data_IF_530868271362
#
_entry.id   IF_530868271362
#
_cell.length_a   1.000
_cell.length_b   1.000
_cell.length_c   1.000
_cell.angle_alpha   90.00
_cell.angle_beta   90.00
_cell.angle_gamma   90.00
#
_symmetry.space_group_name_H-M   'P 1'
#
loop_
_entity.id
_entity.type
_entity.pdbx_description
1 polymer ?
#
# COMPACT_ATOMS: atom_id res chain seq x y z
N UNK A 1 0.46 -14.23 -8.24
CA UNK A 1 0.38 -12.46 -8.41
C UNK A 1 0.17 -11.97 -9.84
N UNK A 2 0.39 -10.71 -10.77
CA UNK A 2 0.60 -9.99 -11.53
C UNK A 2 0.84 -8.89 -11.50
N UNK A 3 1.72 -8.79 -12.20
CA UNK A 3 2.41 -7.25 -12.52
C UNK A 3 2.69 -6.65 -13.34
N UNK A 4 2.95 -5.30 -14.49
CA UNK A 4 3.34 -5.00 -15.30
C UNK A 4 4.57 -5.43 -16.00
N UNK A 5 4.35 -5.26 -17.46
CA UNK A 5 6.35 -6.46 -17.53
C UNK A 5 7.36 -5.10 -17.64
N UNK A 6 6.95 -3.89 -17.26
CA UNK A 6 7.67 -3.28 -16.71
C UNK A 6 8.50 -3.11 -14.93
N UNK A 7 7.91 -4.00 -14.57
CA UNK A 7 8.52 -4.48 -13.15
C UNK A 7 9.87 -4.76 -13.40
N UNK A 8 10.54 -4.34 -12.57
CA UNK A 8 11.89 -4.27 -12.42
C UNK A 8 12.03 -6.27 -11.96
N UNK A 9 13.04 -6.94 -12.68
CA UNK A 9 13.23 -8.27 -12.47
C UNK A 9 14.09 -8.84 -10.85
N UNK A 10 14.26 -8.00 -10.36
CA UNK A 10 14.70 -8.27 -8.95
C UNK A 10 13.83 -8.47 -8.10
N UNK A 11 12.11 -7.60 -8.70
CA UNK A 11 11.03 -8.02 -7.79
C UNK A 11 10.27 -9.35 -8.29
N UNK A 12 10.28 -9.23 -9.52
CA UNK A 12 9.94 -11.25 -10.01
C UNK A 12 10.34 -11.93 -9.79
N UNK A 13 11.95 -12.14 -9.75
CA UNK A 13 13.01 -13.02 -9.47
C UNK A 13 12.38 -13.67 -7.48
N UNK A 14 12.70 -12.04 -6.91
CA UNK A 14 12.36 -12.46 -5.42
C UNK A 14 10.78 -13.14 -5.48
N UNK A 15 9.98 -12.93 -5.84
CA UNK A 15 8.52 -13.34 -5.83
C UNK A 15 9.14 -15.49 -6.39
N UNK A 16 9.64 -15.64 -7.45
CA UNK A 16 9.17 -16.73 -8.20
C UNK A 16 9.95 -17.72 -7.09
N UNK A 17 11.38 -17.00 -6.18
CA UNK A 17 12.05 -17.53 -5.40
C UNK A 17 11.16 -18.11 -4.20
N UNK A 18 10.45 -17.33 -3.96
CA UNK A 18 9.45 -17.87 -2.90
C UNK A 18 8.14 -18.45 -3.13
N UNK A 19 8.02 -19.22 -4.56
CA UNK A 19 7.17 -20.32 -5.11
C UNK A 19 6.27 -19.46 -5.61
N UNK A 20 5.91 -17.94 -5.84
CA UNK A 20 4.64 -17.67 -6.41
C UNK A 20 4.65 -17.97 -7.92
N UNK A 21 3.46 -17.73 -8.59
CA UNK A 21 3.41 -17.96 -10.08
C UNK A 21 3.21 -16.48 -10.27
N UNK A 22 4.26 -15.62 -10.99
CA UNK A 22 4.55 -14.82 -11.53
C UNK A 22 3.68 -14.70 -12.84
N UNK A 23 2.46 -13.98 -13.09
CA UNK A 23 2.73 -13.03 -14.48
C UNK A 23 2.71 -11.36 -14.66
N UNK A 24 3.27 -11.63 -15.79
CA UNK A 24 3.93 -10.21 -16.33
C UNK A 24 2.51 -9.91 -17.16
N UNK A 25 1.78 -8.89 -17.46
CA UNK A 25 0.94 -8.34 -18.23
C UNK A 25 0.49 -7.08 -18.31
N UNK A 26 0.18 -6.29 -19.35
CA UNK A 26 0.24 -4.41 -19.42
C UNK A 26 1.66 -4.03 -19.25
N UNK A 27 1.39 -2.66 -19.22
CA UNK A 27 2.64 -1.64 -19.17
C UNK A 27 2.59 -0.90 -17.85
N UNK A 28 1.02 -1.35 -17.15
CA UNK A 28 0.66 -0.25 -15.92
C UNK A 28 0.12 -1.12 -15.08
N UNK A 29 -0.06 -0.45 -14.00
CA UNK A 29 -0.75 -1.68 -12.37
C UNK A 29 -2.62 -1.69 -13.20
N UNK A 30 -3.21 -1.18 -13.73
CA UNK A 30 -4.19 -0.93 -13.88
C UNK A 30 -5.17 -2.01 -15.12
N UNK A 31 -3.75 -2.28 -16.08
CA UNK A 31 -4.20 -3.54 -17.00
C UNK A 31 -3.87 -4.60 -15.97
N UNK A 32 -2.83 -4.86 -15.09
CA UNK A 32 -2.12 -5.56 -14.53
C UNK A 32 -3.09 -5.94 -13.34
N UNK A 33 -3.90 -5.28 -13.05
CA UNK A 33 -5.00 -5.52 -12.14
C UNK A 33 -6.50 -6.18 -12.67
N UNK A 34 -6.76 -5.39 -13.60
CA UNK A 34 -7.41 -6.49 -14.09
C UNK A 34 -7.39 -7.86 -15.16
N UNK A 35 -6.18 -7.85 -15.24
CA UNK A 35 -5.67 -9.26 -15.59
C UNK A 35 -6.12 -10.12 -14.64
N UNK A 36 -5.94 -9.51 -13.05
CA UNK A 36 -6.01 -10.34 -11.35
C UNK A 36 -7.35 -10.43 -11.61
N UNK A 37 -7.73 -10.24 -11.65
CA UNK A 37 -9.70 -10.39 -12.07
C UNK A 37 -9.94 -11.36 -12.44
N UNK A 38 -10.04 -11.27 -13.67
CA UNK A 38 -10.46 -12.21 -14.97
C UNK A 38 -9.91 -13.54 -14.11
N UNK A 39 -8.48 -13.83 -13.89
CA UNK A 39 -8.19 -15.17 -13.33
C UNK A 39 -8.45 -15.68 -11.94
N UNK A 40 -8.81 -14.41 -11.19
CA UNK A 40 -9.63 -14.84 -9.58
C UNK A 40 -10.78 -15.53 -9.88
N UNK A 41 -11.79 -14.69 -11.11
CA UNK A 41 -13.15 -15.45 -12.24
C UNK A 41 -13.07 -16.98 -12.46
N UNK A 42 -12.11 -16.57 -12.96
CA UNK A 42 -11.68 -18.06 -13.71
C UNK A 42 -11.38 -19.62 -12.77
N UNK A 43 -10.47 -18.91 -11.94
CA UNK A 43 -9.71 -20.08 -10.82
C UNK A 43 -10.40 -20.11 -9.50
N UNK A 44 -11.45 -19.45 -9.21
CA UNK A 44 -12.20 -18.97 -7.75
C UNK A 44 -11.09 -18.51 -6.39
N UNK A 45 -10.18 -17.90 -6.55
CA UNK A 45 -9.01 -17.37 -6.03
C UNK A 45 -9.67 -16.56 -5.17
N UNK A 46 -8.89 -15.96 -4.26
CA UNK A 46 -9.16 -15.17 -3.18
C UNK A 46 -8.17 -13.67 -4.01
N UNK A 47 -8.88 -12.40 -3.95
CA UNK A 47 -7.84 -11.16 -4.21
C UNK A 47 -7.72 -10.72 -2.74
N UNK A 48 -5.93 -10.71 -2.50
CA UNK A 48 -5.55 -9.61 -1.73
C UNK A 48 -5.14 -8.29 -2.31
N UNK A 49 -5.78 -7.44 -2.11
CA UNK A 49 -6.12 -5.68 -2.27
C UNK A 49 -4.92 -5.46 -1.98
N UNK A 50 -3.78 -4.79 -3.07
CA UNK A 50 -2.17 -4.68 -1.92
C UNK A 50 -2.77 -2.88 -0.79
N UNK A 51 -3.42 -2.63 -0.87
CA UNK A 51 -3.82 -1.38 -0.48
C UNK A 51 -5.29 -0.91 0.45
N UNK A 52 -6.12 -1.39 -0.53
CA UNK A 52 -7.20 -1.13 -0.49
C UNK A 52 -8.26 -2.38 0.09
N UNK A 53 -8.10 -3.20 1.55
CA UNK A 53 -8.59 -4.22 2.06
C UNK A 53 -8.26 -4.03 3.53
N UNK A 54 -9.35 -3.77 4.31
CA UNK A 54 -9.07 -4.06 6.00
C UNK A 54 -8.27 -4.68 6.54
N UNK A 55 -8.26 -5.97 6.11
CA UNK A 55 -6.94 -7.02 7.06
C UNK A 55 -5.56 -6.65 6.25
N UNK A 56 -5.70 -6.26 5.28
CA UNK A 56 -3.91 -5.41 4.31
C UNK A 56 -3.93 -4.08 5.17
N UNK A 57 -4.55 -3.41 5.73
CA UNK A 57 -4.61 -2.22 6.25
C UNK A 57 -4.35 -2.34 7.55
N UNK A 58 -4.66 -3.22 8.12
CA UNK A 58 -4.79 -4.11 10.29
C UNK A 58 -3.00 -4.38 9.96
N UNK A 59 -2.65 -5.25 9.04
CA UNK A 59 -1.55 -5.60 8.81
C UNK A 59 -0.65 -4.24 8.82
N UNK A 60 -0.64 -3.87 8.05
CA UNK A 60 0.41 -2.32 8.04
C UNK A 60 0.17 -1.15 9.23
N UNK A 61 -1.20 -1.72 10.04
CA UNK A 61 -0.80 -0.92 11.57
C UNK A 61 0.22 -1.57 12.47
N UNK A 62 0.58 -2.59 12.36
CA UNK A 62 1.85 -3.74 13.18
C UNK A 62 3.20 -2.45 13.03
N UNK A 63 3.44 -1.80 11.76
CA UNK A 63 4.26 -0.90 11.82
C UNK A 63 4.20 0.07 12.90
N UNK A 64 2.70 0.99 12.63
CA UNK A 64 2.92 1.75 14.05
C UNK A 64 3.14 1.37 15.49
N UNK A 65 2.59 -0.28 15.48
CA UNK A 65 2.40 -0.83 16.75
C UNK A 65 4.17 -0.86 16.94
N UNK A 66 5.04 -1.32 16.74
CA UNK A 66 6.67 -1.58 16.21
C UNK A 66 7.06 -0.17 16.94
N UNK A 67 7.47 0.77 15.99
CA UNK A 67 7.49 2.42 16.04
C UNK A 67 7.02 2.47 18.30
N UNK A 68 5.97 2.57 18.46
CA UNK A 68 5.35 2.94 19.61
C UNK A 68 6.05 1.74 20.34
N UNK A 69 6.56 0.80 20.44
CA UNK A 69 7.05 -0.09 21.12
C UNK A 69 8.78 -0.22 21.38
N UNK A 70 9.42 0.25 20.24
CA UNK A 70 10.48 0.74 19.75
C UNK A 70 11.21 1.45 20.26
N UNK A 71 10.78 2.78 20.27
CA UNK A 71 11.17 4.13 20.76
C UNK A 71 9.77 4.64 22.30
N UNK A 72 10.61 4.97 23.13
CA UNK A 72 10.04 4.94 24.37
C UNK A 72 9.56 6.56 24.72
N UNK A 73 10.76 7.26 24.04
CA UNK A 73 10.53 8.27 24.34
C UNK A 73 9.31 9.60 23.20
N UNK A 74 9.50 10.41 23.19
CA UNK A 74 8.70 11.44 22.71
C UNK A 74 8.70 11.28 20.99
N UNK A 75 7.92 11.24 20.53
CA UNK A 75 7.59 11.37 19.03
C UNK A 75 6.85 12.35 18.60
N UNK A 76 7.24 13.36 18.40
CA UNK A 76 6.28 14.46 17.36
C UNK A 76 5.34 14.38 16.08
N UNK A 77 6.51 13.59 15.28
CA UNK A 77 5.53 13.17 14.14
C UNK A 77 6.26 11.75 13.57
N UNK A 78 5.15 11.11 12.45
CA UNK A 78 5.81 9.99 12.13
C UNK A 78 5.36 10.36 10.38
N UNK A 79 6.76 10.27 9.54
CA UNK A 79 6.49 10.56 8.24
C UNK A 79 6.26 9.22 7.45
N UNK A 80 5.89 9.33 6.51
CA UNK A 80 5.18 8.27 6.14
C UNK A 80 4.93 8.27 4.29
N UNK A 81 5.63 7.32 3.32
CA UNK A 81 5.59 7.47 2.02
C UNK A 81 3.67 6.34 1.59
N UNK A 82 3.22 7.33 0.29
CA UNK A 82 2.02 7.23 -0.20
C UNK A 82 1.95 7.02 -0.81
N UNK A 83 1.64 5.84 -1.20
CA UNK A 83 0.98 5.46 -2.78
C UNK A 83 -0.39 5.27 -2.65
N UNK A 84 -1.29 3.98 -2.72
CA UNK A 84 -2.71 3.32 -2.38
C UNK A 84 -3.24 3.74 -0.95
N UNK A 85 -2.10 3.98 0.15
CA UNK A 85 -2.53 5.11 1.59
C UNK A 85 -2.68 3.79 2.65
N UNK A 86 -2.42 2.39 1.87
CA UNK A 86 -2.80 1.46 2.81
C UNK A 86 -2.22 1.23 4.46
N UNK A 87 -0.85 1.90 3.94
CA UNK A 87 0.33 2.11 5.02
C UNK A 87 0.05 2.92 6.33
N UNK A 88 -0.33 4.18 5.33
CA UNK A 88 -0.44 5.55 5.86
C UNK A 88 -1.85 5.28 7.15
N UNK A 89 -3.12 4.68 6.47
CA UNK A 89 -3.90 4.13 7.11
C UNK A 89 -4.05 3.26 7.63
N UNK A 90 -2.99 2.18 7.94
CA UNK A 90 -3.16 1.45 9.25
C UNK A 90 -2.25 2.13 10.52
N UNK A 91 -1.40 2.62 9.98
CA UNK A 91 -0.54 3.15 11.13
C UNK A 91 -1.18 4.34 11.70
N UNK A 92 -1.41 4.98 11.35
CA UNK A 92 -2.49 6.65 11.74
C UNK A 92 -3.64 5.43 12.26
N UNK A 93 -4.34 4.83 12.16
CA UNK A 93 -5.59 3.82 12.87
C UNK A 93 -4.99 3.19 14.52
N UNK A 94 -3.84 3.24 14.32
CA UNK A 94 -3.19 2.51 15.28
C UNK A 94 -2.78 3.31 16.28
N UNK A 95 -1.66 4.58 15.47
CA UNK A 95 -0.89 5.08 16.66
C UNK A 95 -1.94 6.64 17.21
N UNK A 96 -2.77 6.85 16.18
CA UNK A 96 -3.99 7.96 16.61
C UNK A 96 -4.71 7.26 17.88
N UNK A 97 -4.84 6.08 17.84
CA UNK A 97 -5.84 5.39 19.19
C UNK A 97 -5.09 5.83 20.02
N UNK A 98 -3.92 5.33 20.23
CA UNK A 98 -2.71 5.12 21.65
C UNK A 98 -1.94 6.47 22.02
N UNK A 99 -1.84 7.27 20.94
CA UNK A 99 -1.02 8.42 21.13
C UNK A 99 -1.60 9.29 20.28
N UNK A 100 -2.76 9.66 20.57
CA UNK A 100 -3.37 10.66 19.07
C UNK A 100 -2.52 12.25 19.29
N UNK A 101 -1.99 12.09 19.95
CA UNK A 101 -0.72 13.84 19.92
C UNK A 101 -0.08 13.49 18.71
N UNK A 102 1.05 12.21 18.57
CA UNK A 102 1.73 12.19 17.32
C UNK A 102 1.25 12.53 16.08
N UNK A 103 1.77 13.59 15.19
CA UNK A 103 1.27 13.58 13.54
C UNK A 103 1.54 12.75 12.73
N UNK A 104 0.42 12.66 12.13
CA UNK A 104 1.17 11.40 10.99
C UNK A 104 1.36 11.59 9.67
N UNK A 105 2.07 12.10 9.10
CA UNK A 105 2.44 12.96 7.87
C UNK A 105 2.69 11.91 6.89
N UNK A 106 1.70 12.03 5.80
CA UNK A 106 2.13 11.23 4.41
C UNK A 106 3.24 12.33 3.48
N UNK A 107 3.76 11.22 3.00
CA UNK A 107 4.84 11.88 2.14
C UNK A 107 4.18 11.46 0.32
N UNK A 108 4.71 11.84 -0.43
CA UNK A 108 4.41 12.12 -2.09
C UNK A 108 5.33 12.92 -3.10
N UNK A 109 5.55 11.71 -3.76
CA UNK A 109 6.50 12.66 -5.02
C UNK A 109 6.01 13.25 -5.39
N UNK A 110 6.50 14.80 -5.97
CA UNK A 110 5.44 15.85 -6.90
C UNK A 110 4.86 15.17 -8.24
N UNK A 111 5.07 14.74 -9.26
CA UNK A 111 5.15 14.24 -10.06
C UNK A 111 3.81 12.67 -9.87
N UNK A 112 3.53 12.43 -8.19
CA UNK A 112 3.23 11.27 -8.32
C UNK A 112 1.65 11.69 -7.25
N UNK A 113 1.63 12.73 -6.98
CA UNK A 113 0.48 12.95 -5.37
C UNK A 113 -0.55 13.18 -5.09
N UNK A 114 -1.34 11.97 -5.93
CA UNK A 114 -2.64 11.76 -6.02
C UNK A 114 -3.46 11.84 -5.02
N UNK A 115 -2.82 11.58 -3.74
CA UNK A 115 -3.58 11.48 -2.86
C UNK A 115 -3.85 13.02 -1.83
N UNK A 116 -2.31 13.99 -1.90
CA UNK A 116 -2.69 15.44 -1.86
C UNK A 116 -3.34 15.73 -3.05
N UNK A 117 -3.77 15.70 -3.88
CA UNK A 117 -4.92 16.27 -5.11
C UNK A 117 -6.25 15.80 -4.45
N UNK A 118 -6.50 14.80 -4.20
CA UNK A 118 -7.93 14.05 -3.86
C UNK A 118 -8.09 14.79 -2.80
N UNK A 119 -7.07 14.65 -1.61
CA UNK A 119 -7.87 15.27 -0.17
C UNK A 119 -8.23 16.88 -0.41
N UNK A 120 -7.13 17.49 -1.16
CA UNK A 120 -7.16 18.85 -1.66
C UNK A 120 -8.65 19.15 -2.78
N UNK A 121 -8.69 18.06 -2.89
CA UNK A 121 -10.61 18.38 -4.29
C UNK A 121 -11.37 17.57 -3.38
N UNK A 122 -11.46 16.70 -2.67
CA UNK A 122 -12.51 16.03 -1.53
C UNK A 122 -13.02 15.14 -2.25
N UNK A 123 -12.14 14.46 -3.72
CA UNK A 123 -12.84 13.10 -4.30
C UNK A 123 -11.34 12.44 -4.37
N UNK A 124 -11.44 11.52 -5.18
CA UNK A 124 -10.15 10.72 -5.82
C UNK A 124 -10.24 11.59 -7.12
N UNK A 125 -9.20 11.49 -6.97
CA UNK A 125 -7.86 11.79 -8.23
C UNK A 125 -6.86 10.63 -8.83
N UNK A 126 -7.08 10.79 -10.19
CA UNK A 126 -6.30 9.63 -10.50
C UNK A 126 -5.17 10.44 -11.47
N UNK A 127 -3.81 10.35 -11.34
CA UNK A 127 -3.08 10.90 -12.11
C UNK A 127 -2.33 10.17 -13.10
#
# INVERSE_FOLDING_TARGET
MSCPQTTPEIKVSAARKWGAKVILHGDDFASAYARVLEIIEKKGLTLMHPFDDPDVIAGQGTVGMEILRQHMGDIHAIFLPIGGGGLAAGVAAYVKTIRPEIKIIGVEAVDSASMYYSLKKGRRVVL
#
